data_IF_880856387733
#
_entry.id   IF_880856387733
#
_cell.length_a   1.000
_cell.length_b   1.000
_cell.length_c   1.000
_cell.angle_alpha   90.00
_cell.angle_beta   90.00
_cell.angle_gamma   90.00
#
_symmetry.space_group_name_H-M   'P 1'
#
loop_
_entity.id
_entity.type
_entity.pdbx_description
1 polymer ?
#
# COMPACT_ATOMS: atom_id res chain seq x y z
N UNK A 1 5.34 42.92 -62.72
CA UNK A 1 5.52 42.49 -61.43
C UNK A 1 4.65 41.80 -60.97
N UNK A 2 4.62 40.59 -60.44
CA UNK A 2 3.91 39.37 -60.06
C UNK A 2 4.45 38.27 -59.58
N UNK A 3 5.23 37.96 -58.27
CA UNK A 3 5.45 36.92 -58.18
C UNK A 3 4.50 36.25 -57.24
N UNK A 4 4.13 35.06 -57.67
CA UNK A 4 3.21 33.98 -56.72
C UNK A 4 3.88 33.08 -56.14
N UNK A 5 4.36 33.29 -54.75
CA UNK A 5 4.95 32.35 -53.65
C UNK A 5 4.10 30.73 -53.73
N UNK A 6 4.48 30.29 -54.05
CA UNK A 6 4.45 28.74 -53.97
C UNK A 6 4.82 28.09 -52.23
N UNK A 7 3.80 28.02 -51.52
CA UNK A 7 4.24 27.96 -49.83
C UNK A 7 3.30 26.56 -50.08
N UNK A 8 3.47 25.73 -50.26
CA UNK A 8 2.51 24.34 -50.95
C UNK A 8 3.12 22.76 -50.06
N UNK A 9 4.59 22.72 -50.41
CA UNK A 9 5.31 21.71 -50.19
C UNK A 9 5.52 21.26 -48.53
N UNK A 10 5.23 21.99 -47.39
CA UNK A 10 6.18 21.99 -46.36
C UNK A 10 4.91 21.35 -45.54
N UNK A 11 3.52 21.23 -45.61
CA UNK A 11 2.79 20.85 -45.02
C UNK A 11 2.40 19.15 -44.87
N UNK A 12 2.58 19.38 -45.72
CA UNK A 12 2.10 17.74 -46.65
C UNK A 12 3.19 16.28 -45.43
N UNK A 13 4.46 17.31 -45.42
CA UNK A 13 5.52 16.22 -44.54
C UNK A 13 4.81 16.07 -42.83
N UNK A 14 4.54 17.20 -42.83
CA UNK A 14 4.08 17.14 -41.18
C UNK A 14 2.98 15.74 -41.05
N UNK A 15 2.58 15.60 -41.72
CA UNK A 15 1.23 14.39 -42.05
C UNK A 15 1.82 12.94 -42.00
N UNK A 16 2.88 12.94 -41.79
CA UNK A 16 3.82 11.55 -42.08
C UNK A 16 3.80 11.14 -40.95
N UNK A 17 4.28 11.92 -40.31
CA UNK A 17 4.64 12.01 -38.43
C UNK A 17 3.36 11.85 -37.22
N UNK A 18 2.14 12.24 -37.98
CA UNK A 18 1.16 11.94 -36.76
C UNK A 18 0.59 10.41 -37.12
N UNK A 19 1.30 9.47 -37.84
CA UNK A 19 0.27 7.98 -38.13
C UNK A 19 1.08 7.09 -38.24
N UNK A 20 2.10 6.80 -37.19
CA UNK A 20 2.58 5.65 -36.59
C UNK A 20 2.37 5.31 -34.91
N UNK A 21 1.46 5.54 -34.48
CA UNK A 21 1.52 4.62 -33.25
C UNK A 21 0.77 3.02 -34.32
N UNK A 22 1.68 1.76 -33.86
CA UNK A 22 1.62 0.23 -34.18
C UNK A 22 0.59 0.29 -34.03
N UNK A 23 -0.33 -0.92 -34.49
CA UNK A 23 -1.35 -1.62 -33.89
C UNK A 23 -1.94 -1.55 -32.57
N UNK A 24 -1.92 -0.35 -31.91
CA UNK A 24 -2.57 -0.70 -30.35
C UNK A 24 -3.97 -0.21 -30.08
N UNK A 25 -4.33 -1.73 -29.56
CA UNK A 25 -5.56 -1.79 -29.10
C UNK A 25 -5.94 -1.67 -27.85
N UNK A 26 -6.81 -0.52 -27.50
CA UNK A 26 -7.16 -0.20 -26.21
C UNK A 26 -8.16 -1.65 -25.46
N UNK A 27 -7.72 -1.88 -24.85
CA UNK A 27 -8.20 -2.31 -23.95
C UNK A 27 -8.28 -2.08 -21.94
N UNK A 28 -9.58 -2.75 -21.73
CA UNK A 28 -10.14 -2.63 -20.16
C UNK A 28 -10.07 -3.63 -19.67
N UNK A 29 -9.56 -4.08 -18.76
CA UNK A 29 -9.80 -5.46 -17.67
C UNK A 29 -10.74 -5.46 -16.59
N UNK A 30 -10.75 -6.06 -16.26
CA UNK A 30 -11.83 -7.22 -15.07
C UNK A 30 -12.16 -5.80 -13.60
N UNK A 31 -10.43 -5.16 -13.35
CA UNK A 31 -10.86 -4.35 -12.38
C UNK A 31 -10.82 -2.65 -12.87
N UNK A 32 -11.18 -2.59 -14.08
CA UNK A 32 -11.64 -1.73 -14.81
C UNK A 32 -10.55 -0.29 -15.42
N UNK A 33 -8.80 -1.49 -14.77
CA UNK A 33 -8.08 -0.61 -15.61
C UNK A 33 -7.26 -0.55 -17.10
N UNK A 34 -7.05 0.63 -17.34
CA UNK A 34 -7.20 0.79 -19.15
C UNK A 34 -5.45 0.78 -19.51
N UNK A 35 -5.53 0.08 -20.55
CA UNK A 35 -3.88 0.08 -21.10
C UNK A 35 -4.10 -0.43 -22.55
N UNK A 36 -3.25 -0.13 -23.16
CA UNK A 36 -2.88 -0.64 -25.00
C UNK A 36 -1.71 -1.76 -25.00
N UNK A 37 -2.79 -2.23 -25.85
CA UNK A 37 -1.77 -4.21 -26.65
C UNK A 37 -1.50 -4.01 -27.85
N UNK A 38 -0.29 -4.26 -27.92
CA UNK A 38 0.30 -4.58 -29.45
C UNK A 38 -0.13 -5.58 -30.23
N UNK A 39 0.24 -5.89 -31.19
CA UNK A 39 0.18 -6.98 -32.62
C UNK A 39 1.06 -8.10 -31.64
N UNK A 40 2.09 -8.09 -31.26
CA UNK A 40 3.00 -8.65 -30.23
C UNK A 40 2.62 -9.15 -28.67
N UNK A 41 1.58 -8.37 -28.39
CA UNK A 41 1.21 -8.39 -26.91
C UNK A 41 2.03 -8.07 -26.04
N UNK A 42 2.49 -6.89 -26.43
CA UNK A 42 2.89 -5.72 -25.60
C UNK A 42 2.15 -4.84 -24.82
N UNK A 43 2.45 -4.99 -23.64
CA UNK A 43 1.33 -3.74 -22.84
C UNK A 43 2.13 -2.64 -23.00
N UNK A 44 1.07 -1.68 -23.20
CA UNK A 44 1.78 0.10 -22.62
C UNK A 44 0.56 0.19 -22.08
N UNK A 45 0.77 0.87 -20.57
CA UNK A 45 0.53 1.82 -19.87
C UNK A 45 0.30 3.08 -20.06
N UNK A 46 -0.58 3.73 -19.69
CA UNK A 46 -0.66 5.31 -20.30
C UNK A 46 -0.90 6.01 -18.99
N UNK A 47 -1.81 5.66 -18.16
CA UNK A 47 -2.53 6.58 -16.99
C UNK A 47 -1.53 6.11 -16.03
N UNK A 48 -0.23 6.16 -15.61
CA UNK A 48 0.45 6.24 -13.89
C UNK A 48 0.39 6.86 -13.33
N UNK A 49 -1.08 7.84 -12.87
CA UNK A 49 -1.46 8.89 -11.98
C UNK A 49 -1.99 8.01 -10.92
N UNK A 50 -2.31 7.20 -10.98
CA UNK A 50 -2.65 6.40 -9.75
C UNK A 50 -2.48 6.60 -8.62
N UNK A 51 -3.12 6.75 -7.68
CA UNK A 51 -3.07 6.88 -6.33
C UNK A 51 -2.11 6.05 -6.24
N UNK A 52 -1.09 6.46 -5.04
CA UNK A 52 0.20 5.95 -4.36
C UNK A 52 -0.32 4.61 -3.36
N UNK A 53 0.07 3.54 -3.38
CA UNK A 53 -0.50 2.40 -2.90
C UNK A 53 -1.02 1.92 -3.19
N UNK A 54 -1.77 1.32 -4.72
CA UNK A 54 -2.41 0.76 -5.01
C UNK A 54 -2.44 -0.95 -4.53
N UNK A 55 -3.50 -1.33 -4.15
CA UNK A 55 -3.70 -3.10 -3.84
C UNK A 55 -3.43 -3.88 -5.03
N UNK A 56 -2.68 -5.03 -5.22
CA UNK A 56 -2.60 -6.03 -6.71
C UNK A 56 -3.36 -7.01 -6.27
N UNK A 57 -4.28 -7.15 -7.65
CA UNK A 57 -4.82 -8.53 -7.46
C UNK A 57 -4.20 -9.71 -8.17
N UNK A 58 -4.29 -10.81 -8.41
CA UNK A 58 -4.37 -11.78 -9.21
C UNK A 58 -5.23 -11.96 -10.63
N UNK A 59 -6.29 -11.01 -10.95
CA UNK A 59 -7.39 -11.04 -11.41
C UNK A 59 -6.91 -9.96 -12.54
N UNK A 60 -5.89 -8.89 -12.27
CA UNK A 60 -4.85 -7.67 -13.10
C UNK A 60 -3.74 -7.71 -13.39
N UNK A 61 -3.10 -9.15 -12.97
CA UNK A 61 -1.48 -9.80 -12.70
C UNK A 61 -0.76 -8.61 -14.28
N UNK A 62 -1.31 -9.31 -15.72
CA UNK A 62 -0.72 -8.36 -16.38
C UNK A 62 -0.77 -7.09 -16.47
N UNK A 63 -0.94 -6.28 -15.91
CA UNK A 63 -1.42 -5.08 -16.05
C UNK A 63 -0.77 -4.69 -14.52
N UNK A 64 -0.90 -4.98 -13.74
CA UNK A 64 0.33 -5.18 -12.40
C UNK A 64 1.65 -4.80 -12.87
N UNK A 65 2.27 -6.15 -13.30
CA UNK A 65 3.36 -6.63 -13.55
C UNK A 65 4.03 -5.25 -15.06
N UNK A 66 3.23 -4.84 -15.54
CA UNK A 66 3.73 -3.83 -16.47
C UNK A 66 3.70 -2.41 -16.12
N UNK A 67 2.77 -2.51 -14.99
CA UNK A 67 2.74 -1.08 -14.48
C UNK A 67 3.32 -0.85 -13.27
N UNK A 68 3.91 -1.95 -12.55
CA UNK A 68 5.38 -1.62 -12.30
C UNK A 68 6.99 -1.09 -12.99
N UNK A 69 6.47 -2.05 -13.94
CA UNK A 69 7.93 -1.83 -15.18
C UNK A 69 7.82 -0.28 -15.05
N UNK A 70 6.42 0.14 -15.82
CA UNK A 70 6.72 1.30 -16.11
C UNK A 70 6.75 2.49 -15.07
N UNK A 71 6.62 2.26 -13.89
CA UNK A 71 6.97 2.94 -12.97
C UNK A 71 8.81 3.08 -12.65
N UNK A 72 8.95 1.90 -12.62
CA UNK A 72 10.64 1.84 -12.63
C UNK A 72 11.43 2.71 -13.74
N UNK A 73 10.55 2.19 -14.95
CA UNK A 73 11.49 3.16 -16.06
C UNK A 73 11.36 4.73 -15.89
N UNK A 74 10.02 5.20 -15.39
CA UNK A 74 9.59 6.45 -15.33
C UNK A 74 10.26 7.51 -13.69
N UNK A 75 11.25 6.38 -13.27
CA UNK A 75 12.22 6.44 -12.47
C UNK A 75 11.50 6.64 -11.31
N UNK A 76 9.92 6.12 -10.95
CA UNK A 76 9.21 5.97 -10.15
C UNK A 76 9.54 5.17 -8.88
N UNK A 77 11.03 4.55 -8.80
CA UNK A 77 11.38 3.14 -7.68
C UNK A 77 10.74 3.20 -6.95
N UNK A 78 10.03 3.80 -5.46
CA UNK A 78 9.91 3.52 -4.95
C UNK A 78 8.26 2.85 -5.20
N UNK A 79 7.41 3.20 -5.71
CA UNK A 79 6.08 3.08 -6.06
C UNK A 79 6.14 1.87 -7.16
N UNK A 80 7.22 1.83 -7.97
CA UNK A 80 7.67 0.70 -8.45
C UNK A 80 7.24 -0.71 -7.96
N UNK A 81 8.44 -0.54 -6.75
CA UNK A 81 9.79 -1.59 -5.97
C UNK A 81 8.09 -1.84 -5.21
N UNK A 82 6.85 -0.63 -4.55
CA UNK A 82 5.56 -1.22 -3.91
C UNK A 82 4.97 -2.53 -4.73
N UNK A 83 4.76 -1.71 -5.88
CA UNK A 83 4.55 -2.68 -7.06
C UNK A 83 4.78 -4.64 -7.17
N UNK A 84 6.09 -4.15 -7.48
CA UNK A 84 6.58 -5.77 -7.22
C UNK A 84 6.87 -6.11 -6.59
N UNK A 85 7.04 -5.60 -5.17
CA UNK A 85 7.12 -6.92 -4.04
C UNK A 85 5.53 -7.24 -4.07
N UNK A 86 4.22 -6.77 -3.63
CA UNK A 86 3.31 -7.27 -3.80
C UNK A 86 2.72 -8.07 -4.70
N UNK A 87 3.14 -8.21 -6.14
CA UNK A 87 3.27 -9.17 -7.12
C UNK A 87 3.33 -10.63 -6.33
N UNK A 88 5.41 -10.21 -6.06
CA UNK A 88 5.70 -11.31 -4.85
C UNK A 88 5.15 -11.97 -3.84
N UNK A 89 4.41 -11.08 -3.47
CA UNK A 89 3.65 -11.55 -2.54
C UNK A 89 2.13 -12.27 -2.33
N UNK A 90 1.64 -12.10 -3.70
CA UNK A 90 0.74 -12.75 -4.26
C UNK A 90 0.58 -14.78 -4.03
N UNK A 91 -0.71 -15.37 -4.00
CA UNK A 91 -0.19 -16.64 -3.73
C UNK A 91 -0.30 -17.22 -5.23
N UNK A 92 0.70 -18.42 -4.97
CA UNK A 92 1.29 -18.68 -6.77
C UNK A 92 0.39 -20.03 -7.15
N UNK A 93 -0.87 -19.09 -7.21
CA UNK A 93 -2.00 -20.64 -7.76
C UNK A 93 -2.13 -21.01 -8.76
N UNK A 94 -1.71 -20.15 -9.62
CA UNK A 94 -1.43 -20.60 -11.10
C UNK A 94 -0.01 -19.93 -11.76
N UNK A 95 -0.06 -20.76 -12.80
CA UNK A 95 1.33 -20.48 -13.92
C UNK A 95 1.66 -18.83 -14.28
N UNK A 96 0.40 -18.16 -14.42
CA UNK A 96 0.73 -16.97 -14.62
C UNK A 96 1.22 -15.96 -13.78
N UNK A 97 0.43 -16.40 -12.40
CA UNK A 97 1.16 -15.44 -11.14
C UNK A 97 2.56 -15.87 -11.02
N UNK A 98 2.74 -16.55 -11.32
CA UNK A 98 4.32 -17.60 -10.63
C UNK A 98 5.04 -16.68 -11.80
N UNK A 99 4.96 -16.99 -13.24
CA UNK A 99 5.57 -16.09 -14.47
C UNK A 99 5.73 -14.31 -13.87
N UNK A 100 4.78 -13.94 -13.62
CA UNK A 100 4.96 -12.30 -13.03
C UNK A 100 5.56 -12.25 -11.99
N UNK A 101 5.75 -13.22 -10.65
CA UNK A 101 6.75 -12.96 -9.65
C UNK A 101 7.77 -13.15 -9.88
N UNK A 102 8.18 -14.30 -11.33
CA UNK A 102 9.59 -14.65 -11.67
C UNK A 102 9.89 -13.14 -12.32
N UNK A 103 9.10 -12.64 -12.57
CA UNK A 103 9.59 -11.32 -14.03
C UNK A 103 9.38 -9.96 -12.69
N UNK A 104 9.12 -9.77 -11.41
CA UNK A 104 9.08 -8.62 -10.76
C UNK A 104 10.32 -9.11 -9.78
N UNK A 105 10.78 -10.32 -9.24
CA UNK A 105 12.05 -10.58 -9.00
C UNK A 105 13.57 -10.33 -10.14
N UNK A 106 13.37 -10.24 -11.28
CA UNK A 106 14.43 -10.52 -11.69
C UNK A 106 14.61 -8.48 -12.11
N UNK A 107 13.36 -7.99 -11.99
CA UNK A 107 13.18 -6.22 -11.74
C UNK A 107 13.76 -5.76 -10.65
N UNK A 108 13.32 -6.47 -9.99
CA UNK A 108 13.95 -6.09 -8.46
C UNK A 108 15.26 -6.34 -8.26
N UNK A 109 15.98 -7.66 -8.86
CA UNK A 109 17.34 -7.87 -8.90
C UNK A 109 18.28 -6.98 -9.66
N UNK A 110 17.56 -6.64 -10.61
CA UNK A 110 18.29 -5.34 -11.89
C UNK A 110 18.47 -4.58 -11.08
N UNK A 111 17.50 -4.10 -10.09
CA UNK A 111 17.39 -2.53 -9.31
C UNK A 111 18.43 -2.72 -8.48
N UNK A 112 18.27 -3.70 -7.62
CA UNK A 112 19.52 -4.23 -6.60
C UNK A 112 20.61 -4.04 -7.18
N UNK A 113 21.15 -4.78 -8.09
CA UNK A 113 22.56 -4.29 -8.60
C UNK A 113 22.82 -2.98 -9.23
N UNK A 114 22.21 -2.66 -9.88
CA UNK A 114 22.10 -1.00 -10.78
C UNK A 114 22.60 0.21 -9.41
N UNK A 115 22.00 0.01 -8.48
CA UNK A 115 21.42 1.31 -7.18
C UNK A 115 22.51 0.63 -5.83
N UNK A 116 23.31 -0.44 -5.68
CA UNK A 116 24.07 -0.63 -4.54
C UNK A 116 22.91 -0.16 -2.82
N UNK A 117 23.95 0.60 -2.26
CA UNK A 117 23.29 1.09 -1.01
C UNK A 117 21.87 1.77 -2.00
N UNK A 118 21.97 2.66 -2.34
CA UNK A 118 20.61 3.68 -2.41
C UNK A 118 19.52 2.59 -2.72
N UNK A 119 19.64 1.19 -3.42
CA UNK A 119 18.38 0.25 -3.34
C UNK A 119 17.59 -0.28 -1.90
N UNK A 120 18.84 -0.19 -0.74
CA UNK A 120 18.40 -0.54 0.80
C UNK A 120 17.24 0.57 0.81
N UNK A 121 17.45 1.70 0.45
CA UNK A 121 16.44 3.12 1.28
C UNK A 121 15.20 2.57 0.34
N UNK A 122 15.14 2.35 -1.32
CA UNK A 122 13.94 2.75 -2.16
C UNK A 122 13.37 1.07 -1.34
N UNK A 123 13.83 0.63 -0.80
CA UNK A 123 13.50 -1.16 -0.76
C UNK A 123 12.59 -0.66 0.68
N UNK A 124 13.51 -0.06 1.65
CA UNK A 124 12.93 0.47 2.83
C UNK A 124 11.10 1.45 2.55
N UNK A 125 11.78 2.19 1.83
CA UNK A 125 10.50 3.11 1.42
C UNK A 125 9.15 2.57 0.79
N UNK A 126 9.24 1.28 0.26
CA UNK A 126 8.25 0.31 -0.45
C UNK A 126 8.15 -0.70 0.70
N UNK A 127 8.31 -0.53 2.09
CA UNK A 127 8.00 -1.99 2.99
C UNK A 127 6.38 -2.03 3.03
N UNK A 128 5.31 -1.23 2.49
CA UNK A 128 4.58 -1.27 2.13
C UNK A 128 3.40 -2.13 1.30
N UNK A 129 3.42 -3.33 1.49
CA UNK A 129 2.74 -4.27 0.13
C UNK A 129 1.41 -4.81 0.59
N UNK A 130 0.24 -4.50 -0.22
CA UNK A 130 -0.85 -4.79 -0.56
C UNK A 130 -1.70 -5.26 -1.74
N UNK A 131 -2.48 -6.53 -1.35
CA UNK A 131 -2.72 -7.59 -2.11
C UNK A 131 -4.11 -7.86 -2.00
N UNK A 132 -4.70 -8.01 -3.22
CA UNK A 132 -6.47 -8.23 -3.03
C UNK A 132 -6.08 -9.81 -3.11
N UNK A 133 -7.31 -10.66 -2.25
CA UNK A 133 -7.46 -11.73 -1.87
C UNK A 133 -9.16 -11.64 -1.81
N UNK A 134 -9.72 -12.28 -2.60
CA UNK A 134 -11.22 -12.35 -2.71
C UNK A 134 -11.74 -10.87 -2.33
N UNK A 135 -12.53 -11.13 -1.49
CA UNK A 135 -13.34 -9.60 -0.99
C UNK A 135 -12.16 -8.81 0.32
N UNK A 136 -10.81 -8.95 0.71
CA UNK A 136 -10.23 -8.84 1.32
C UNK A 136 -8.61 -7.94 0.86
N UNK A 137 -8.51 -7.18 1.47
CA UNK A 137 -7.20 -6.35 1.48
C UNK A 137 -5.93 -7.11 2.36
N UNK A 138 -5.13 -7.94 2.11
CA UNK A 138 -4.21 -8.54 2.97
C UNK A 138 -3.38 -7.09 2.85
N UNK A 139 -2.96 -6.74 4.34
CA UNK A 139 -1.45 -5.39 4.16
C UNK A 139 -0.70 -6.15 4.77
N UNK A 140 0.84 -5.51 4.12
CA UNK A 140 2.08 -6.06 5.18
C UNK A 140 2.92 -5.31 5.21
N UNK A 141 3.67 -4.94 6.04
CA UNK A 141 4.87 -4.20 5.92
C UNK A 141 6.03 -4.84 6.08
N UNK A 142 6.89 -5.39 5.17
CA UNK A 142 7.97 -6.30 5.32
C UNK A 142 8.97 -5.88 6.51
N UNK A 143 9.29 -4.54 6.06
CA UNK A 143 10.26 -4.08 7.05
C UNK A 143 9.93 -3.93 8.48
N UNK A 144 8.24 -3.73 9.33
CA UNK A 144 8.10 -4.20 10.03
C UNK A 144 7.30 -5.17 10.88
N UNK A 145 7.58 -6.01 10.19
CA UNK A 145 6.93 -7.22 9.91
C UNK A 145 5.60 -7.76 10.73
N UNK A 146 4.62 -7.39 10.34
CA UNK A 146 3.46 -7.19 9.98
C UNK A 146 2.51 -7.40 9.45
N UNK A 147 1.96 -7.94 9.43
CA UNK A 147 0.24 -8.16 8.71
C UNK A 147 -1.33 -8.58 8.91
N UNK A 148 -1.89 -7.96 8.41
CA UNK A 148 -3.36 -7.88 8.97
C UNK A 148 -4.16 -8.19 7.72
N UNK A 149 -5.71 -8.31 7.75
CA UNK A 149 -6.60 -8.17 6.96
C UNK A 149 -7.35 -6.89 6.91
N UNK A 150 -7.97 -6.73 5.77
CA UNK A 150 -8.91 -6.02 5.90
C UNK A 150 -10.21 -6.30 5.11
N UNK A 151 -11.53 -5.21 4.91
CA UNK A 151 -12.37 -5.43 4.12
C UNK A 151 -11.59 -4.14 2.67
N UNK A 152 -12.41 -4.93 1.85
CA UNK A 152 -12.03 -4.24 0.28
C UNK A 152 -12.41 -3.18 0.71
N UNK A 153 -11.44 -1.81 0.19
CA UNK A 153 -12.14 0.02 0.42
C UNK A 153 -10.64 0.14 1.15
N UNK A 154 -9.99 -0.11 1.93
CA UNK A 154 -9.11 0.36 2.79
C UNK A 154 -7.79 1.29 1.81
N UNK A 155 -7.60 2.23 2.22
CA UNK A 155 -7.15 3.46 1.56
C UNK A 155 -5.71 3.72 2.02
N UNK A 156 -4.70 4.20 2.43
CA UNK A 156 -3.49 4.50 3.16
C UNK A 156 -3.64 5.76 2.35
N UNK A 157 -3.92 6.76 3.74
CA UNK A 157 -4.19 8.13 3.80
C UNK A 157 -2.58 8.82 4.43
N UNK A 158 -1.89 7.87 4.88
CA UNK A 158 -0.58 8.62 5.02
C UNK A 158 0.31 7.65 5.79
N UNK A 159 1.60 7.40 5.52
CA UNK A 159 2.68 7.04 5.92
C UNK A 159 3.76 8.36 6.44
N UNK A 160 4.14 7.78 7.56
CA UNK A 160 5.25 8.62 8.26
C UNK A 160 6.87 7.50 8.89
N UNK A 161 7.90 7.56 7.85
CA UNK A 161 8.92 6.65 8.39
C UNK A 161 10.00 7.49 9.17
N UNK A 162 10.67 6.96 10.39
CA UNK A 162 11.85 7.94 11.01
C UNK A 162 12.97 6.53 11.10
N UNK A 163 13.86 6.89 11.21
CA UNK A 163 14.88 6.12 10.36
C UNK A 163 16.40 7.09 11.51
N UNK A 164 16.89 6.09 12.46
CA UNK A 164 18.17 6.22 12.82
C UNK A 164 19.06 4.94 12.78
N UNK A 165 20.02 5.06 14.01
CA UNK A 165 21.00 4.38 13.81
C UNK A 165 20.64 2.51 14.33
N UNK A 166 19.53 2.92 14.97
CA UNK A 166 19.56 1.68 16.29
C UNK A 166 17.76 1.77 16.69
N UNK A 167 17.13 2.72 15.72
CA UNK A 167 15.73 3.06 16.19
C UNK A 167 14.97 3.00 14.82
N UNK A 168 13.86 2.88 14.55
CA UNK A 168 12.98 2.65 13.18
C UNK A 168 11.62 3.05 13.63
N UNK A 169 10.73 4.13 13.32
CA UNK A 169 9.47 4.30 13.62
C UNK A 169 8.58 3.89 11.99
N UNK A 170 7.72 3.29 11.92
CA UNK A 170 6.61 3.74 11.17
C UNK A 170 5.30 3.50 11.35
N UNK A 171 5.13 4.91 11.35
CA UNK A 171 3.03 4.90 11.25
C UNK A 171 2.66 5.06 9.86
N UNK A 172 1.45 3.89 9.61
CA UNK A 172 0.65 4.15 8.88
C UNK A 172 -0.82 4.64 9.17
N UNK A 173 -0.81 5.19 8.38
CA UNK A 173 -3.40 5.49 8.54
C UNK A 173 -3.74 5.16 7.34
N UNK A 174 -4.44 4.30 8.02
CA UNK A 174 -5.51 3.68 6.52
C UNK A 174 -7.01 4.26 6.93
N UNK A 175 -7.77 4.46 5.99
CA UNK A 175 -9.02 4.91 6.15
C UNK A 175 -10.21 3.69 5.22
N UNK A 176 -10.69 3.00 6.19
CA UNK A 176 -11.72 2.24 5.27
C UNK A 176 -12.89 2.85 4.86
N UNK A 177 -13.15 2.57 3.50
CA UNK A 177 -14.10 3.28 2.38
C UNK A 177 -15.39 2.43 1.92
N UNK A 178 -16.59 2.84 2.11
CA UNK A 178 -17.54 2.07 1.13
C UNK A 178 -17.98 2.59 0.49
N UNK A 179 -17.88 4.04 0.98
CA UNK A 179 -18.46 5.44 -0.42
C UNK A 179 -17.50 6.26 -0.91
N UNK A 180 -17.73 6.55 -2.21
CA UNK A 180 -16.48 7.49 -2.10
C UNK A 180 -16.48 8.80 -1.63
N UNK A 181 -15.46 9.39 -0.77
CA UNK A 181 -15.44 10.47 -0.14
C UNK A 181 -15.60 10.46 1.65
N UNK A 182 -15.90 9.26 2.10
CA UNK A 182 -15.83 8.96 3.42
C UNK A 182 -15.62 7.96 4.16
N UNK A 183 -14.92 7.91 5.63
CA UNK A 183 -14.73 6.53 5.82
C UNK A 183 -15.41 6.51 7.09
N UNK A 184 -16.02 4.76 7.22
CA UNK A 184 -16.64 4.56 8.03
C UNK A 184 -15.66 4.25 9.43
N UNK A 185 -14.38 4.02 9.12
CA UNK A 185 -13.47 3.57 9.94
C UNK A 185 -11.87 4.19 9.80
N UNK A 186 -11.10 4.29 10.46
CA UNK A 186 -9.91 4.90 10.48
C UNK A 186 -8.77 3.49 11.10
N UNK A 187 -7.38 3.13 10.67
CA UNK A 187 -6.48 2.03 11.19
C UNK A 187 -5.32 2.97 11.06
N UNK A 188 -5.11 2.76 12.29
CA UNK A 188 -3.30 3.57 12.78
C UNK A 188 -2.60 2.45 13.05
N UNK A 189 -1.40 2.27 12.59
CA UNK A 189 -0.32 1.02 12.88
C UNK A 189 0.44 2.15 13.28
N UNK A 190 0.88 2.09 14.28
CA UNK A 190 2.46 2.88 14.65
C UNK A 190 3.01 1.82 15.05
N UNK A 191 4.61 1.81 14.47
CA UNK A 191 5.23 0.55 14.88
C UNK A 191 6.93 0.97 15.09
N UNK A 192 7.84 0.52 16.09
CA UNK A 192 8.81 0.93 16.68
C UNK A 192 10.10 -0.57 16.28
N UNK A 193 10.68 -0.27 15.98
CA UNK A 193 12.20 -1.47 16.18
C UNK A 193 13.05 -0.42 16.67
N UNK A 194 13.80 -1.65 17.60
CA UNK A 194 14.88 -0.76 18.60
C UNK A 194 15.96 -2.07 18.42
N UNK A 195 17.45 -1.49 18.94
CA UNK A 195 18.65 -2.36 18.86
C UNK A 195 17.98 -3.26 20.21
N UNK A 196 17.72 -3.49 21.19
CA UNK A 196 17.01 -4.41 22.26
C UNK A 196 15.92 -4.82 22.30
N UNK A 197 15.96 -5.66 22.98
CA UNK A 197 14.54 -7.31 22.82
C UNK A 197 14.08 -6.32 23.87
N UNK A 198 12.35 -5.98 23.81
CA UNK A 198 11.30 -5.70 24.70
C UNK A 198 11.39 -6.92 25.97
N UNK A 199 11.39 -6.71 27.25
CA UNK A 199 11.63 -7.42 28.38
C UNK A 199 10.21 -8.29 28.10
N UNK A 200 9.28 -7.86 28.01
CA UNK A 200 7.79 -7.87 28.50
C UNK A 200 6.92 -7.24 27.41
N UNK A 201 5.38 -7.67 27.59
CA UNK A 201 4.22 -6.75 27.18
C UNK A 201 4.49 -5.50 27.90
N UNK A 202 4.37 -5.72 29.25
CA UNK A 202 4.00 -4.49 29.87
C UNK A 202 5.56 -3.22 29.92
N UNK A 203 6.45 -3.39 29.84
CA UNK A 203 7.24 -2.70 28.73
C UNK A 203 6.83 -2.10 27.79
N UNK A 204 6.60 -2.78 26.54
CA UNK A 204 6.12 -1.97 25.44
C UNK A 204 4.63 -1.28 25.83
N UNK A 205 3.22 -1.55 26.91
CA UNK A 205 2.17 -1.13 27.08
C UNK A 205 2.76 0.91 27.55
N UNK A 206 3.85 0.37 28.59
CA UNK A 206 4.20 1.79 29.18
C UNK A 206 5.01 2.96 28.23
N UNK A 207 5.72 1.77 27.40
CA UNK A 207 6.29 2.80 25.90
C UNK A 207 5.26 3.72 25.72
N UNK A 208 4.35 2.72 24.99
CA UNK A 208 3.23 3.25 24.30
C UNK A 208 2.55 4.37 24.90
N UNK A 209 2.17 3.99 26.23
CA UNK A 209 1.49 4.87 27.27
C UNK A 209 1.55 6.33 26.80
N UNK A 210 3.01 6.76 26.62
CA UNK A 210 3.88 8.24 26.73
C UNK A 210 3.63 8.42 25.42
N UNK A 211 3.48 7.99 24.48
CA UNK A 211 3.23 8.20 23.16
C UNK A 211 1.79 8.47 22.35
N UNK A 212 0.87 7.88 22.84
CA UNK A 212 -0.53 7.75 22.72
C UNK A 212 -1.16 9.36 23.39
N UNK A 213 -2.10 9.64 22.76
CA UNK A 213 -2.42 10.72 23.90
C UNK A 213 -4.06 9.64 24.44
N UNK A 214 -3.44 9.49 25.97
CA UNK A 214 -3.74 8.43 26.61
C UNK A 214 -4.97 9.02 27.49
N UNK A 215 -4.98 10.65 27.44
CA UNK A 215 -5.70 11.36 28.50
C UNK A 215 -7.26 11.23 28.15
N UNK A 216 -8.06 11.13 28.46
CA UNK A 216 -9.52 11.12 28.43
C UNK A 216 -10.55 9.37 28.14
N UNK A 217 -9.13 8.65 27.63
CA UNK A 217 -10.15 7.44 27.13
C UNK A 217 -10.35 6.26 28.16
N UNK A 218 -11.68 5.62 28.39
CA UNK A 218 -11.93 4.88 28.76
C UNK A 218 -11.82 3.35 28.48
N UNK A 219 -10.61 2.47 28.92
CA UNK A 219 -10.33 1.68 28.43
C UNK A 219 -10.80 -0.09 28.90
N UNK A 220 -11.34 -0.98 28.37
CA UNK A 220 -11.68 -2.39 28.64
C UNK A 220 -10.75 -3.24 27.99
N UNK A 221 -10.20 -3.88 28.79
CA UNK A 221 -9.46 -5.10 27.59
C UNK A 221 -10.05 -6.49 27.53
N UNK A 222 -9.64 -6.66 26.25
CA UNK A 222 -10.47 -7.56 25.74
C UNK A 222 -9.98 -9.08 25.70
N UNK A 223 -8.73 -9.10 25.53
CA UNK A 223 -7.91 -9.66 25.23
C UNK A 223 -6.09 -9.54 25.63
N UNK A 224 -5.89 -10.28 26.58
CA UNK A 224 -4.32 -10.23 27.12
C UNK A 224 -3.84 -11.56 27.26
N UNK A 225 -2.11 -11.23 26.15
CA UNK A 225 -1.87 -12.62 26.26
C UNK A 225 -0.31 -12.15 25.83
N UNK A 226 0.68 -13.15 25.93
CA UNK A 226 2.31 -12.85 26.53
C UNK A 226 2.73 -11.65 25.62
N UNK A 227 2.17 -11.38 24.27
CA UNK A 227 3.06 -10.94 23.29
C UNK A 227 1.67 -9.94 22.61
N UNK A 228 1.02 -9.97 23.51
CA UNK A 228 -0.50 -8.71 23.20
C UNK A 228 -1.01 -8.43 24.25
N UNK A 229 -2.26 -6.92 24.01
CA UNK A 229 -2.98 -7.08 25.05
C UNK A 229 -3.79 -5.88 23.56
N UNK A 230 -5.36 -6.37 23.93
CA UNK A 230 -6.24 -5.32 22.89
C UNK A 230 -7.44 -4.90 23.97
N UNK A 231 -7.90 -3.78 23.61
CA UNK A 231 -8.35 -2.56 24.99
C UNK A 231 -9.70 -2.28 23.61
N UNK A 232 -11.10 -2.45 24.07
CA UNK A 232 -11.90 -1.80 23.73
C UNK A 232 -11.95 -0.34 24.31
N UNK A 233 -11.74 0.59 23.64
CA UNK A 233 -11.97 2.50 24.19
C UNK A 233 -13.08 2.81 23.70
N UNK A 234 -13.21 3.77 24.75
CA UNK A 234 -14.00 4.42 24.42
C UNK A 234 -13.86 6.30 24.94
N UNK A 235 -14.41 6.92 24.32
CA UNK A 235 -14.15 9.00 24.26
C UNK A 235 -15.69 9.42 24.24
N UNK A 236 -16.05 9.74 25.87
CA UNK A 236 -16.95 10.61 26.15
C UNK A 236 -17.13 11.93 25.76
N UNK A 237 -16.45 12.32 24.77
CA UNK A 237 -16.19 14.03 25.17
C UNK A 237 -17.18 14.12 23.49
N UNK A 238 -17.26 15.63 23.11
CA UNK A 238 -18.02 15.82 21.60
C UNK A 238 -17.38 16.21 20.88
N UNK A 239 -16.88 15.69 20.00
CA UNK A 239 -17.94 14.50 19.42
C UNK A 239 -17.24 13.16 20.26
N UNK A 240 -18.05 12.13 20.53
CA UNK A 240 -17.91 11.03 20.63
C UNK A 240 -17.19 9.95 19.53
N UNK A 241 -16.06 9.34 20.29
CA UNK A 241 -15.34 8.43 19.31
C UNK A 241 -15.16 6.66 20.21
N UNK A 242 -15.26 5.73 19.41
CA UNK A 242 -15.24 4.05 20.19
C UNK A 242 -14.29 3.51 18.98
N UNK A 243 -14.09 2.70 19.85
CA UNK A 243 -13.13 1.75 18.65
C UNK A 243 -11.93 0.47 19.98
N UNK A 244 -11.06 0.04 18.73
CA UNK A 244 -9.82 -0.85 19.69
C UNK A 244 -8.61 -0.32 19.36
N UNK A 245 -8.20 -0.73 20.48
CA UNK A 245 -6.47 -0.39 21.01
C UNK A 245 -5.97 -1.69 20.94
N UNK A 246 -4.46 -1.73 20.65
CA UNK A 246 -3.84 -3.02 20.68
C UNK A 246 -2.52 -2.60 20.49
N UNK A 247 -1.90 -3.46 21.71
CA UNK A 247 -0.16 -2.79 21.94
C UNK A 247 0.28 -4.49 21.34
N UNK A 248 1.62 -4.99 20.73
CA UNK A 248 1.98 -6.29 20.03
C UNK A 248 3.49 -6.26 20.05
N UNK A 249 3.95 -7.14 20.77
CA UNK A 249 5.50 -7.36 20.97
C UNK A 249 5.96 -8.50 20.20
N UNK A 250 6.93 -7.93 19.12
CA UNK A 250 8.05 -9.04 18.32
C UNK A 250 8.91 -8.91 18.57
N UNK A 251 10.06 -9.21 19.51
CA UNK A 251 11.00 -8.77 20.03
C UNK A 251 11.44 -8.15 20.18
N UNK A 252 12.03 -7.17 19.11
CA UNK A 252 12.69 -5.81 18.98
C UNK A 252 11.89 -5.10 18.20
N UNK A 253 10.76 -5.17 18.18
CA UNK A 253 9.88 -4.86 17.05
C UNK A 253 8.45 -4.41 18.25
N UNK A 254 8.00 -3.64 18.34
CA UNK A 254 6.44 -3.33 19.00
C UNK A 254 5.53 -2.80 17.85
N UNK A 255 3.99 -3.23 18.14
CA UNK A 255 3.13 -2.32 17.37
C UNK A 255 2.13 -1.56 18.38
N UNK A 256 1.27 -0.31 18.31
CA UNK A 256 0.57 0.03 18.31
C UNK A 256 -0.49 -0.03 17.34
N UNK A 257 -1.75 -0.56 17.47
CA UNK A 257 -2.48 -0.50 16.18
C UNK A 257 -3.77 0.09 16.75
N UNK A 258 -4.52 1.07 16.17
CA UNK A 258 -5.83 1.47 16.85
C UNK A 258 -6.94 1.48 15.23
N UNK A 259 -8.17 0.72 15.76
CA UNK A 259 -9.18 0.86 14.98
C UNK A 259 -10.07 1.97 15.62
N UNK A 260 -10.38 3.08 14.72
CA UNK A 260 -11.39 3.90 15.78
C UNK A 260 -12.28 4.54 14.89
N UNK A 261 -13.66 4.70 15.26
CA UNK A 261 -14.90 5.18 14.24
C UNK A 261 -15.62 6.24 15.44
N UNK A 262 -16.35 7.42 14.51
CA UNK A 262 -17.60 7.70 15.87
C UNK A 262 -18.25 6.93 15.92
N UNK A 263 -19.19 7.45 17.08
CA UNK A 263 -19.97 5.47 17.83
C UNK A 263 -21.12 5.06 17.21
N UNK A 264 -21.32 5.91 15.90
CA UNK A 264 -22.65 5.27 14.84
C UNK A 264 -21.71 4.67 14.17
N UNK A 265 -20.66 4.84 13.83
CA UNK A 265 -19.84 3.82 12.66
C UNK A 265 -19.00 2.83 13.64
N UNK A 266 -18.85 3.05 14.48
CA UNK A 266 -18.34 1.88 15.99
C UNK A 266 -19.54 0.88 16.07
N UNK A 267 -21.13 1.46 16.41
CA UNK A 267 -22.06 0.24 16.69
C UNK A 267 -22.18 -0.16 15.12
N UNK A 268 -22.11 0.40 14.14
CA UNK A 268 -22.57 -0.57 12.75
C UNK A 268 -21.36 -1.22 12.36
N UNK A 269 -20.26 -1.18 12.76
CA UNK A 269 -18.82 -1.88 11.84
C UNK A 269 -17.56 -2.27 13.17
N UNK A 270 -18.62 -3.17 14.60
CA UNK A 270 -18.07 -2.96 15.49
C UNK A 270 -17.04 -4.80 15.22
N UNK A 271 -17.86 -5.48 14.92
CA UNK A 271 -17.45 -6.98 14.07
C UNK A 271 -15.97 -6.39 13.17
N UNK A 272 -16.43 -6.18 12.26
CA UNK A 272 -15.34 -5.69 11.44
C UNK A 272 -13.85 -5.22 11.96
N UNK A 273 -13.99 -3.87 12.84
CA UNK A 273 -13.04 -3.51 13.64
C UNK A 273 -12.63 -4.27 14.49
N UNK A 274 -13.22 -5.16 15.12
CA UNK A 274 -12.66 -6.39 15.94
C UNK A 274 -12.21 -7.07 14.92
N UNK A 275 -12.24 -7.63 13.94
CA UNK A 275 -11.94 -8.68 13.10
C UNK A 275 -10.50 -8.35 12.30
N UNK A 276 -10.44 -6.98 12.13
CA UNK A 276 -8.95 -6.32 12.04
C UNK A 276 -7.92 -6.55 13.10
N UNK A 277 -8.21 -6.00 14.04
CA UNK A 277 -7.71 -5.53 14.81
C UNK A 277 -7.06 -7.04 15.51
N UNK A 278 -7.67 -7.88 15.59
CA UNK A 278 -7.33 -9.80 15.83
C UNK A 278 -6.61 -10.11 14.96
N UNK A 279 -6.67 -10.13 13.84
CA UNK A 279 -5.65 -10.61 12.46
C UNK A 279 -4.75 -10.53 12.43
#
# INVERSE_FOLDING_TARGET
>A
MGVTRTCVPLLLFAALFLAQMPDWKYFRDREGNKYFVDRAGAIRITETSSPAHRPVSARAIDYHINFGETLVSEHRYEEGLAVLKSICALPADNNRIYQAQVRAMEIIGRLRKQNGARFDRMNESASLILINEGNDIVIINDMMRYSFRAPAGIRVIRKKDRAGLDYRYSGILFGAEREAGTYDYLLAVDSESIKARFKDLAEAEEKWRGHTGHQGLTRRTVTRDDDRVIHQFRNSGNPGYAGYEAVFVDGRVTHCARVISSEAGYSANREVMRGVIES
#
